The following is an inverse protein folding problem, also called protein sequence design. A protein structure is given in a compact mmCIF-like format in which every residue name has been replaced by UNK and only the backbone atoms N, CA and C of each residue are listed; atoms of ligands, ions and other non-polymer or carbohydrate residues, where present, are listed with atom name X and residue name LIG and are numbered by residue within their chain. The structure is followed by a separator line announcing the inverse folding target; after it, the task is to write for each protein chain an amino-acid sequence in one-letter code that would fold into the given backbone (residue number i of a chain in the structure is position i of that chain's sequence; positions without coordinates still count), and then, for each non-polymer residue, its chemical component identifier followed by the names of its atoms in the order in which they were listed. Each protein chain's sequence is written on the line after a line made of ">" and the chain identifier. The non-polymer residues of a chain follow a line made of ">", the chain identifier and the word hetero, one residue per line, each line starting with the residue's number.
data_IF_302155299453
#
_entry.id   IF_302155299453
#
_cell.length_a   1.000
_cell.length_b   1.000
_cell.length_c   1.000
_cell.angle_alpha   90.00
_cell.angle_beta   90.00
_cell.angle_gamma   90.00
#
_symmetry.space_group_name_H-M   'P 1'
#
loop_
_entity.id
_entity.type
_entity.pdbx_description
1 polymer ?
#
# COMPACT_ATOMS: atom_id res chain seq x y z
N UNK A 1 -16.42 6.47 -8.87
CA UNK A 1 -15.82 5.58 -8.53
C UNK A 1 -16.30 4.32 -7.81
N UNK A 2 -15.82 3.19 -8.52
CA UNK A 2 -17.01 1.93 -7.74
C UNK A 2 -16.62 1.34 -6.71
N UNK A 3 -17.29 0.88 -6.39
CA UNK A 3 -17.49 0.02 -4.55
C UNK A 3 -15.84 -0.35 -4.75
N UNK A 4 -15.39 -1.19 -5.31
CA UNK A 4 -14.03 -2.12 -5.28
C UNK A 4 -13.08 -1.41 -5.64
N UNK A 5 -13.12 0.03 -6.40
CA UNK A 5 -11.61 1.06 -5.88
C UNK A 5 -11.91 1.98 -5.31
N UNK A 6 -12.89 1.66 -4.48
CA UNK A 6 -13.15 2.69 -2.99
C UNK A 6 -12.16 1.98 -2.07
N UNK A 7 -12.67 0.38 -1.93
CA UNK A 7 -12.31 -0.29 -0.81
C UNK A 7 -10.84 -0.34 -1.12
N UNK A 8 -10.06 -0.73 -2.72
CA UNK A 8 -8.78 -1.05 -2.55
C UNK A 8 -7.75 0.64 -2.13
N UNK A 9 -8.57 1.54 -2.27
CA UNK A 9 -7.94 2.81 -2.24
C UNK A 9 -7.87 2.66 -0.64
N UNK A 10 -9.01 2.46 0.08
CA UNK A 10 -9.05 2.24 1.56
C UNK A 10 -8.01 1.52 2.33
N UNK A 11 -8.02 0.13 1.44
CA UNK A 11 -7.24 -1.31 1.94
C UNK A 11 -5.59 -0.73 2.05
N UNK A 12 -4.97 0.07 0.67
CA UNK A 12 -3.79 0.63 0.82
C UNK A 12 -3.48 1.96 1.75
N UNK A 13 -4.45 2.57 2.25
CA UNK A 13 -4.60 3.89 2.86
C UNK A 13 -4.49 3.25 4.28
N UNK A 14 -5.09 2.62 4.52
CA UNK A 14 -4.51 1.78 6.01
C UNK A 14 -3.71 0.60 5.87
N UNK A 15 -3.28 0.11 5.44
CA UNK A 15 -1.82 -0.71 4.96
C UNK A 15 -0.54 0.24 5.63
N UNK A 16 -0.88 1.23 4.77
CA UNK A 16 0.39 2.72 5.31
C UNK A 16 0.34 2.75 6.61
N UNK A 17 -0.61 3.78 6.74
CA UNK A 17 -1.03 3.87 8.33
C UNK A 17 -0.49 3.06 9.23
N UNK A 18 -1.03 1.84 9.22
CA UNK A 18 -0.49 0.26 9.79
C UNK A 18 1.18 0.71 9.75
N UNK A 19 1.58 0.12 8.53
CA UNK A 19 3.52 0.30 8.22
C UNK A 19 4.23 1.56 8.64
N UNK A 20 3.14 2.63 8.67
CA UNK A 20 3.70 4.23 9.52
C UNK A 20 3.87 3.79 10.85
N UNK A 21 2.92 3.73 11.86
CA UNK A 21 3.19 2.93 13.01
C UNK A 21 4.35 2.08 13.51
N UNK A 22 4.49 0.88 12.70
CA UNK A 22 5.35 0.14 12.70
C UNK A 22 6.85 0.73 12.46
N UNK A 23 6.67 1.53 11.28
CA UNK A 23 8.16 2.07 11.17
C UNK A 23 8.34 3.47 12.34
N UNK A 24 7.82 3.87 12.50
CA UNK A 24 7.58 4.94 13.84
C UNK A 24 8.46 4.46 15.53
N UNK A 25 7.47 3.54 15.71
CA UNK A 25 7.90 2.70 17.01
C UNK A 25 8.39 1.70 17.19
N UNK A 26 8.86 1.02 16.05
CA UNK A 26 10.07 -0.16 15.88
C UNK A 26 10.75 0.30 14.82
N UNK A 27 11.63 1.27 15.07
CA UNK A 27 12.52 1.69 13.95
C UNK A 27 13.77 0.92 13.80
N UNK A 28 13.83 -0.06 13.14
CA UNK A 28 14.76 -1.08 12.01
C UNK A 28 15.14 -0.44 10.97
N UNK A 29 16.47 -0.55 10.27
CA UNK A 29 16.88 -0.46 8.90
C UNK A 29 16.18 -1.20 7.83
N UNK A 30 16.55 -2.90 8.58
CA UNK A 30 16.13 -3.80 7.54
C UNK A 30 14.44 -3.66 7.66
N UNK A 31 13.44 -3.51 8.29
CA UNK A 31 12.29 -3.57 8.62
C UNK A 31 12.11 -2.26 7.92
N UNK A 32 12.47 -1.34 7.61
CA UNK A 32 12.31 -0.09 6.45
C UNK A 32 12.64 -0.68 5.70
N UNK A 33 13.37 -1.12 4.88
CA UNK A 33 13.37 -1.67 3.55
C UNK A 33 12.56 -2.91 3.32
N UNK A 34 12.45 -3.77 4.30
CA UNK A 34 11.26 -5.06 3.82
C UNK A 34 9.75 -4.75 3.49
N UNK A 35 9.54 -3.11 4.72
CA UNK A 35 8.21 -2.59 4.53
C UNK A 35 7.77 -1.67 3.07
N UNK A 36 9.03 -1.27 2.56
CA UNK A 36 9.51 -0.16 1.43
C UNK A 36 9.51 -1.13 0.67
N UNK A 37 9.60 -2.58 0.67
CA UNK A 37 9.49 -3.23 -0.70
C UNK A 37 8.34 -3.76 -1.08
N UNK A 38 7.34 -4.08 -0.16
CA UNK A 38 6.18 -4.01 -0.11
C UNK A 38 4.85 -2.98 -0.40
N UNK A 39 5.38 -2.06 0.33
CA UNK A 39 4.14 -0.83 -0.21
C UNK A 39 4.33 -0.47 -1.52
N UNK A 40 5.99 -0.62 -2.10
CA UNK A 40 6.31 -0.42 -3.42
C UNK A 40 5.15 -1.70 -4.47
N UNK A 41 5.31 -2.67 -3.80
CA UNK A 41 4.91 -4.00 -4.56
C UNK A 41 3.18 -3.74 -4.57
N UNK A 42 2.63 -3.60 -3.46
CA UNK A 42 1.32 -3.25 -3.18
C UNK A 42 0.75 -1.80 -3.73
N UNK A 43 1.59 -0.93 -3.88
CA UNK A 43 1.40 0.31 -4.79
C UNK A 43 1.15 0.19 -6.42
N UNK A 44 1.78 -0.64 -6.81
CA UNK A 44 2.13 -1.20 -7.88
C UNK A 44 0.83 -1.96 -8.22
N UNK A 45 0.30 -2.85 -7.70
CA UNK A 45 -0.84 -3.60 -7.86
C UNK A 45 -2.24 -2.72 -8.01
N UNK A 46 -2.26 -1.53 -7.25
CA UNK A 46 -3.29 -0.74 -6.79
C UNK A 46 -3.42 0.19 -8.34
N UNK A 47 -2.33 0.90 -8.85
CA UNK A 47 -2.04 1.35 -9.52
C UNK A 47 -2.40 0.32 -10.75
N UNK A 48 -1.67 -0.77 -10.93
CA UNK A 48 -2.79 -1.34 -12.38
C UNK A 48 -4.02 -1.42 -12.06
N UNK A 49 -4.93 -1.86 -11.03
CA UNK A 49 -6.03 -1.98 -10.88
C UNK A 49 -6.49 -0.34 -11.25
N UNK A 50 -6.18 0.48 -11.18
CA UNK A 50 -6.75 1.72 -11.10
C UNK A 50 -6.68 2.02 -12.44
N UNK A 51 -6.00 1.47 -13.40
CA UNK A 51 -5.27 1.34 -14.69
C UNK A 51 -5.88 0.71 -15.90
N UNK A 52 -6.15 -0.38 -15.30
CA UNK A 52 -6.49 -1.95 -15.94
C UNK A 52 -7.87 -1.81 -16.61
N UNK A 53 -8.68 -0.40 -16.44
CA UNK A 53 -10.26 -0.76 -16.83
C UNK A 53 -10.37 0.17 -18.79
N UNK A 54 -9.30 -0.79 -19.44
CA UNK A 54 -8.80 0.28 -20.70
C UNK A 54 -8.86 -1.49 -21.47
N UNK A 55 -8.71 -2.83 -20.61
CA UNK A 55 -9.70 -3.60 -21.43
C UNK A 55 -10.82 -4.47 -21.50
#
# INVERSE_FOLDING_TARGET
>A
MNLSRFLAVLAFVVFLAFFGVVIRFVPHPDLGVAVGIGVLLAGYDLWSQLRSRAR
#
